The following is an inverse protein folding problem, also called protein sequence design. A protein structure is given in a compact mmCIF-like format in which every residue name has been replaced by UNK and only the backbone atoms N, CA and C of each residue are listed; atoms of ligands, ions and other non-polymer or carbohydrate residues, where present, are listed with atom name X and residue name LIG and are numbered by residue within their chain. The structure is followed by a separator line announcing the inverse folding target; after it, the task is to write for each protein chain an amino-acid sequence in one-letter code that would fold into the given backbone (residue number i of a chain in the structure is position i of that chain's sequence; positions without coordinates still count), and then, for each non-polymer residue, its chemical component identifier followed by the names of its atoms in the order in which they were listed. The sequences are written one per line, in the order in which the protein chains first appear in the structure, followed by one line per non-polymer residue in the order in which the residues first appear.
data_IF_942816062407
#
_entry.id   IF_942816062407
#
_cell.length_a   1.000
_cell.length_b   1.000
_cell.length_c   1.000
_cell.angle_alpha   90.00
_cell.angle_beta   90.00
_cell.angle_gamma   90.00
#
_symmetry.space_group_name_H-M   'P 1'
#
loop_
_entity.id
_entity.type
_entity.pdbx_description
1 polymer ?
#
# COMPACT_ATOMS: atom_id res chain seq x y z
N UNK A 1 -14.87 -5.82 -12.81
CA UNK A 1 -13.97 -7.16 -13.25
C UNK A 1 -13.87 -8.04 -11.55
N UNK A 2 -14.26 -8.92 -12.30
CA UNK A 2 -14.50 -10.21 -11.13
C UNK A 2 -13.89 -11.15 -11.11
N UNK A 3 -12.67 -11.02 -10.12
CA UNK A 3 -11.49 -12.10 -10.17
C UNK A 3 -11.76 -13.01 -9.96
N UNK A 4 -11.94 -14.07 -10.40
CA UNK A 4 -11.64 -15.85 -9.96
C UNK A 4 -10.36 -16.13 -9.53
N UNK A 5 -10.48 -15.99 -7.90
CA UNK A 5 -9.53 -17.19 -7.24
C UNK A 5 -9.50 -18.33 -7.55
N UNK A 6 -9.30 -18.74 -8.66
CA UNK A 6 -9.10 -20.18 -8.84
C UNK A 6 -7.93 -20.87 -8.36
N UNK A 7 -6.78 -20.47 -7.66
CA UNK A 7 -5.59 -20.64 -7.74
C UNK A 7 -5.91 -20.93 -6.04
N UNK A 8 -5.50 -22.14 -5.34
CA UNK A 8 -5.75 -22.64 -4.16
C UNK A 8 -4.51 -21.51 -3.09
N UNK A 9 -3.64 -21.49 -4.05
CA UNK A 9 -2.28 -20.93 -3.55
C UNK A 9 -2.79 -19.20 -3.16
N UNK A 10 -3.51 -18.47 -4.22
CA UNK A 10 -4.07 -17.14 -4.46
C UNK A 10 -5.45 -17.15 -3.31
N UNK A 11 -5.41 -18.15 -2.52
CA UNK A 11 -6.57 -18.02 -1.92
C UNK A 11 -6.05 -17.99 -0.84
N UNK A 12 -5.06 -18.27 -0.46
CA UNK A 12 -4.59 -18.82 1.04
C UNK A 12 -4.06 -17.82 1.44
N UNK A 13 -3.24 -16.67 0.43
CA UNK A 13 -2.57 -15.75 0.44
C UNK A 13 -3.22 -14.48 0.48
N UNK A 14 -5.24 -14.45 0.40
CA UNK A 14 -6.05 -13.53 0.19
C UNK A 14 -6.59 -13.53 1.81
N UNK A 15 -6.44 -14.57 2.12
CA UNK A 15 -6.91 -15.39 3.45
C UNK A 15 -5.68 -14.85 4.26
N UNK A 16 -4.49 -14.69 4.26
CA UNK A 16 -3.53 -14.19 5.25
C UNK A 16 -3.28 -13.32 5.06
N UNK A 17 -3.38 -12.16 4.17
CA UNK A 17 -3.80 -10.49 4.01
C UNK A 17 -4.76 -10.05 4.61
N UNK A 18 -5.65 -10.58 4.78
CA UNK A 18 -6.98 -10.39 5.41
C UNK A 18 -6.86 -10.58 6.86
N UNK A 19 -6.28 -12.04 7.69
CA UNK A 19 -6.62 -12.29 8.86
C UNK A 19 -5.50 -11.16 9.19
N UNK A 20 -4.21 -11.17 9.11
CA UNK A 20 -3.26 -9.95 9.03
C UNK A 20 -3.91 -8.06 9.17
N UNK A 21 -4.49 -8.23 8.16
CA UNK A 21 -5.52 -6.55 7.91
C UNK A 21 -5.94 -6.63 9.31
N UNK A 22 -6.76 -7.78 9.88
CA UNK A 22 -7.76 -7.41 10.84
C UNK A 22 -7.28 -7.84 12.11
N UNK A 23 -6.37 -8.39 12.38
CA UNK A 23 -5.11 -8.72 13.49
C UNK A 23 -4.38 -7.38 13.93
N UNK A 24 -3.96 -6.90 13.23
CA UNK A 24 -2.90 -6.46 13.11
C UNK A 24 -2.91 -4.87 12.90
N UNK A 25 -3.35 -4.60 11.52
CA UNK A 25 -3.76 -3.12 10.78
C UNK A 25 -5.13 -2.13 11.71
N UNK A 26 -5.87 -3.30 11.57
CA UNK A 26 -7.51 -2.76 12.03
C UNK A 26 -7.60 -2.62 13.98
N UNK A 27 -6.72 -2.62 14.79
CA UNK A 27 -7.03 -2.72 15.82
C UNK A 27 -5.94 -1.36 16.33
N UNK A 28 -6.78 -0.56 17.53
CA UNK A 28 -5.96 0.21 18.22
C UNK A 28 -4.82 0.12 18.37
N UNK A 29 -3.67 0.91 18.40
CA UNK A 29 -2.24 0.60 18.81
C UNK A 29 -1.44 2.10 19.75
N UNK A 30 -1.34 1.72 20.82
CA UNK A 30 -0.47 2.87 21.01
C UNK A 30 0.53 3.96 20.48
N UNK A 31 1.20 3.33 19.50
CA UNK A 31 2.34 3.99 18.73
C UNK A 31 1.71 4.84 18.08
N UNK A 32 0.39 4.70 17.21
CA UNK A 32 -0.81 5.64 16.40
C UNK A 32 -1.44 6.37 17.58
N UNK A 33 -1.00 6.30 18.72
CA UNK A 33 -2.34 7.34 19.51
C UNK A 33 -3.25 6.67 20.09
N UNK A 34 -3.50 5.55 19.66
CA UNK A 34 -4.27 4.66 20.10
C UNK A 34 -5.57 4.76 18.65
N UNK A 35 -4.85 5.18 17.55
CA UNK A 35 -5.68 4.87 16.01
C UNK A 35 -4.84 3.64 15.91
N UNK A 36 -5.94 2.77 14.49
CA UNK A 36 -5.27 1.17 14.49
C UNK A 36 -3.82 2.08 13.30
N UNK A 37 -3.37 0.67 12.97
CA UNK A 37 -2.44 0.56 11.68
C UNK A 37 -2.06 1.22 10.90
N UNK A 38 -3.60 1.41 10.14
CA UNK A 38 -4.30 1.53 8.96
C UNK A 38 -5.64 1.52 9.65
N UNK A 39 -6.01 3.20 9.70
CA UNK A 39 -7.62 3.37 10.25
C UNK A 39 -8.42 2.89 9.31
N UNK A 40 -7.95 3.11 8.09
CA UNK A 40 -9.40 3.21 7.22
C UNK A 40 -9.40 1.43 6.50
N UNK A 41 -8.79 0.30 6.67
CA UNK A 41 -8.35 -0.64 6.34
C UNK A 41 -9.76 -1.49 6.57
N UNK A 42 -10.70 -1.49 7.80
CA UNK A 42 -11.88 -2.13 8.31
C UNK A 42 -13.19 -1.26 7.42
N UNK A 43 -13.08 -0.55 7.17
CA UNK A 43 -13.96 0.31 5.94
C UNK A 43 -13.99 -0.35 5.07
N UNK A 44 -12.82 -0.33 4.41
CA UNK A 44 -12.89 -0.73 3.10
C UNK A 44 -13.01 -2.41 2.95
N UNK A 45 -13.05 -3.06 3.66
CA UNK A 45 -13.02 -4.47 3.82
C UNK A 45 -14.47 -5.06 3.81
N UNK A 46 -15.44 -4.17 4.93
CA UNK A 46 -16.34 -3.84 4.95
C UNK A 46 -17.74 -3.38 3.51
N UNK A 47 -16.78 -2.55 2.85
CA UNK A 47 -17.42 -2.08 1.90
C UNK A 47 -17.23 -2.49 0.83
N UNK A 48 -16.42 -3.58 0.53
CA UNK A 48 -15.64 -4.68 -0.29
C UNK A 48 -15.25 -3.72 -1.57
N UNK A 49 -13.81 -2.46 -0.63
CA UNK A 49 -13.37 -2.01 -1.54
C UNK A 49 -11.40 -2.29 -1.52
N UNK A 50 -11.45 -3.56 -1.40
CA UNK A 50 -10.24 -3.99 -1.66
C UNK A 50 -10.27 -4.88 -2.88
N UNK A 51 -9.23 -4.59 -3.63
CA UNK A 51 -9.13 -5.65 -4.75
C UNK A 51 -7.70 -6.51 -5.35
N UNK A 52 -7.90 -7.78 -5.30
CA UNK A 52 -6.53 -8.41 -5.49
C UNK A 52 -5.88 -8.18 -7.10
N UNK A 53 -4.91 -8.14 -6.89
CA UNK A 53 -4.07 -8.94 -8.65
C UNK A 53 -2.95 -9.43 -7.89
N UNK A 54 -2.42 -10.78 -8.77
CA UNK A 54 -1.80 -11.62 -8.88
C UNK A 54 -0.18 -11.76 -9.81
N UNK A 55 0.81 -11.37 -9.40
CA UNK A 55 2.14 -11.29 -10.61
C UNK A 55 2.86 -12.38 -10.41
N UNK A 56 2.40 -13.31 -11.26
CA UNK A 56 2.94 -14.58 -11.21
C UNK A 56 4.60 -14.95 -12.22
N UNK A 57 4.75 -13.80 -13.05
CA UNK A 57 5.60 -13.77 -13.95
C UNK A 57 6.67 -12.33 -13.84
N UNK A 58 7.68 -12.38 -14.05
CA UNK A 58 8.77 -10.93 -13.82
C UNK A 58 7.85 -9.83 -14.33
N UNK A 59 7.17 -9.71 -14.79
CA UNK A 59 6.36 -8.84 -16.07
C UNK A 59 5.65 -7.84 -14.79
N UNK A 60 6.09 -6.35 -14.74
CA UNK A 60 5.04 -5.17 -14.02
C UNK A 60 3.89 -5.07 -14.95
N UNK A 61 3.52 -6.06 -15.90
CA UNK A 61 1.90 -5.66 -16.71
C UNK A 61 1.08 -5.12 -15.97
N UNK A 62 0.56 -6.24 -14.82
CA UNK A 62 -0.45 -6.28 -13.84
C UNK A 62 -0.55 -4.67 -13.14
N UNK A 63 0.56 -4.01 -12.91
CA UNK A 63 0.70 -2.93 -12.29
C UNK A 63 0.31 -1.82 -12.94
N UNK A 64 0.72 -2.16 -14.36
CA UNK A 64 0.52 -1.06 -15.19
C UNK A 64 -0.85 -1.05 -15.50
N UNK A 65 -1.56 -2.25 -15.79
CA UNK A 65 -2.49 -2.40 -16.21
C UNK A 65 -3.79 -1.81 -15.36
N UNK A 66 -3.69 -2.13 -14.00
CA UNK A 66 -3.98 -1.24 -12.79
C UNK A 66 -3.75 -0.25 -12.43
N UNK A 67 -2.80 0.40 -12.83
CA UNK A 67 -2.83 2.20 -12.76
C UNK A 67 -3.44 2.68 -13.76
N UNK A 68 -3.15 1.99 -15.10
CA UNK A 68 -4.19 3.03 -16.26
C UNK A 68 -5.50 2.48 -16.18
N UNK A 69 -5.66 1.57 -16.16
CA UNK A 69 -7.56 1.15 -16.11
C UNK A 69 -8.19 1.05 -14.77
N UNK A 70 -7.53 2.32 -13.85
CA UNK A 70 -8.37 2.64 -12.65
C UNK A 70 -9.90 3.12 -12.41
N UNK A 71 -10.91 2.28 -12.46
CA UNK A 71 -12.10 2.59 -12.18
C UNK A 71 -12.66 3.35 -10.81
N UNK A 72 -12.51 3.34 -9.91
CA UNK A 72 -12.50 3.68 -8.87
C UNK A 72 -14.01 2.65 -8.08
N UNK A 73 -13.85 1.32 -8.29
CA UNK A 73 -14.86 0.75 -8.02
C UNK A 73 -14.12 0.15 -6.48
N UNK A 74 -13.35 -0.20 -6.50
CA UNK A 74 -12.33 -0.59 -5.21
C UNK A 74 -11.55 1.18 -4.78
N UNK A 75 -11.07 1.17 -3.67
CA UNK A 75 -10.21 2.19 -2.86
C UNK A 75 -8.83 1.61 -2.81
N UNK A 76 -8.68 0.14 -2.48
CA UNK A 76 -7.66 -0.14 -2.90
C UNK A 76 -7.34 -1.61 -3.40
N UNK A 77 -6.17 -1.24 -4.30
CA UNK A 77 -5.76 -2.96 -4.95
C UNK A 77 -5.01 -3.19 -4.25
N UNK A 78 -4.59 -4.89 -4.02
CA UNK A 78 -3.50 -5.25 -3.53
C UNK A 78 -2.50 -6.00 -5.29
N UNK A 79 -1.70 -5.66 -5.23
CA UNK A 79 -0.88 -6.41 -6.41
C UNK A 79 0.11 -7.42 -5.45
N UNK A 80 -0.53 -8.46 -5.42
CA UNK A 80 0.38 -9.88 -4.39
C UNK A 80 1.18 -10.08 -5.71
N UNK A 81 3.06 -9.96 -5.23
CA UNK A 81 3.96 -10.03 -6.11
C UNK A 81 4.73 -11.77 -6.02
N UNK A 82 5.19 -12.30 -6.39
CA UNK A 82 5.28 -13.55 -6.21
C UNK A 82 6.84 -14.14 -6.65
N UNK A 83 6.89 -12.96 -7.67
CA UNK A 83 8.12 -13.07 -8.34
C UNK A 83 8.97 -11.40 -8.18
N UNK A 84 8.94 -11.17 -6.96
CA UNK A 84 9.64 -9.92 -6.37
C UNK A 84 11.23 -9.84 -6.32
N UNK A 85 11.77 -8.58 -6.66
CA UNK A 85 13.23 -9.08 -6.05
C UNK A 85 13.70 -8.92 -4.77
N UNK A 86 14.76 -9.74 -4.54
CA UNK A 86 14.72 -10.14 -3.06
C UNK A 86 15.73 -8.66 -2.07
N UNK A 87 16.44 -8.10 -3.26
CA UNK A 87 16.64 -6.68 -2.69
C UNK A 87 15.50 -5.57 -2.37
N UNK A 88 15.00 -5.48 -1.07
CA UNK A 88 14.23 -4.39 -0.39
C UNK A 88 14.66 -3.06 -0.89
N UNK A 89 15.75 -2.80 -1.15
CA UNK A 89 16.54 -1.47 -1.72
C UNK A 89 15.67 -1.30 -3.14
N UNK A 90 16.03 -2.25 -3.99
CA UNK A 90 15.67 -2.22 -5.26
C UNK A 90 14.53 -2.05 -5.66
N UNK A 91 13.53 -2.81 -4.57
CA UNK A 91 11.53 -3.25 -4.98
C UNK A 91 11.48 -1.59 -4.22
N UNK A 92 11.77 -0.82 -3.82
CA UNK A 92 11.30 0.76 -2.83
C UNK A 92 11.56 1.57 -4.17
N UNK A 93 12.91 1.63 -4.10
CA UNK A 93 13.28 2.24 -5.82
C UNK A 93 12.44 2.78 -7.04
N UNK A 94 12.53 1.21 -7.56
CA UNK A 94 11.42 1.08 -8.48
C UNK A 94 9.78 1.28 -7.79
N UNK A 95 9.42 1.28 -7.33
CA UNK A 95 8.12 2.04 -6.60
C UNK A 95 8.16 3.50 -6.57
N UNK A 96 9.48 3.73 -6.26
CA UNK A 96 9.60 5.50 -6.22
C UNK A 96 10.02 5.82 -7.77
N UNK A 97 9.95 5.16 -8.71
CA UNK A 97 10.52 5.90 -9.91
C UNK A 97 8.80 5.37 -10.92
N UNK A 98 8.01 4.52 -10.30
CA UNK A 98 6.83 4.55 -10.62
C UNK A 98 5.70 5.54 -10.47
N UNK A 99 6.15 6.28 -8.85
CA UNK A 99 5.06 7.18 -8.84
C UNK A 99 5.50 8.45 -9.17
N UNK A 100 6.90 8.78 -9.47
CA UNK A 100 7.70 9.43 -10.28
C UNK A 100 7.15 9.97 -11.41
N UNK A 101 6.83 8.73 -12.05
CA UNK A 101 6.37 8.61 -13.70
C UNK A 101 5.18 8.59 -13.47
N UNK A 102 3.93 8.52 -12.69
CA UNK A 102 2.44 9.09 -12.36
C UNK A 102 2.71 10.37 -12.48
N UNK A 103 3.60 11.05 -11.42
CA UNK A 103 3.43 12.38 -11.29
C UNK A 103 3.95 13.44 -12.47
N UNK A 104 4.92 12.49 -13.50
CA UNK A 104 4.88 12.79 -14.71
C UNK A 104 4.20 13.31 -15.77
N UNK A 105 2.93 12.20 -15.43
CA UNK A 105 2.27 11.77 -16.23
C UNK A 105 2.41 10.92 -17.59
N UNK A 106 3.30 9.73 -17.28
CA UNK A 106 3.87 8.83 -17.98
C UNK A 106 2.10 7.85 -17.93
N UNK A 107 1.77 8.44 -17.02
CA UNK A 107 0.00 7.33 -16.28
C UNK A 107 -0.87 8.51 -17.05
N UNK A 108 -1.95 7.71 -17.79
CA UNK A 108 -3.34 8.59 -17.92
C UNK A 108 -3.88 9.71 -16.56
N UNK A 109 -3.54 8.39 -15.83
CA UNK A 109 -3.87 8.80 -14.50
C UNK A 109 -2.87 9.79 -13.41
N UNK A 110 -2.49 10.88 -13.08
CA UNK A 110 -1.95 11.65 -12.38
C UNK A 110 -2.39 11.36 -11.04
N UNK A 111 -3.36 11.00 -10.59
CA UNK A 111 -3.97 11.16 -9.02
C UNK A 111 -4.24 9.36 -8.82
N UNK A 112 -2.55 8.93 -8.62
CA UNK A 112 -2.26 7.07 -8.51
C UNK A 112 -1.11 7.79 -7.56
N UNK A 113 -0.92 6.26 -6.55
CA UNK A 113 -0.03 6.66 -5.99
C UNK A 113 0.10 4.45 -5.44
N UNK A 114 1.49 4.59 -5.29
CA UNK A 114 1.75 3.05 -5.10
C UNK A 114 2.56 2.88 -4.26
N UNK A 115 2.58 1.84 -3.09
CA UNK A 115 3.89 1.88 -1.82
C UNK A 115 3.66 0.40 -1.26
N UNK A 116 4.74 0.17 -1.00
CA UNK A 116 5.63 -1.74 -1.52
C UNK A 116 5.80 -1.73 -0.10
N UNK A 117 5.09 -3.31 0.35
CA UNK A 117 5.67 -3.81 1.74
C UNK A 117 6.95 -5.24 1.11
N UNK A 118 7.56 -5.38 1.80
CA UNK A 118 8.74 -6.43 1.23
C UNK A 118 8.80 -7.24 2.40
N UNK A 119 9.15 -8.71 2.39
CA UNK A 119 8.58 -9.53 3.10
C UNK A 119 10.16 -9.90 3.89
N UNK A 120 11.05 -9.06 3.34
CA UNK A 120 12.50 -9.00 3.76
C UNK A 120 12.79 -7.82 4.32
N UNK A 121 11.48 -6.88 4.98
CA UNK A 121 11.88 -5.93 5.31
C UNK A 121 12.24 -6.17 7.25
N UNK A 122 12.62 -5.04 7.87
CA UNK A 122 12.95 -4.99 9.08
C UNK A 122 10.78 -5.34 9.77
N UNK A 123 11.02 -5.73 10.66
CA UNK A 123 9.71 -5.48 11.47
C UNK A 123 9.44 -4.34 12.24
N UNK A 124 8.49 -3.64 11.71
CA UNK A 124 8.40 -2.24 12.29
C UNK A 124 7.92 -2.38 13.65
N UNK A 125 8.65 -1.26 14.50
CA UNK A 125 8.39 -1.25 16.25
C UNK A 125 6.66 -1.61 16.60
N UNK A 126 5.57 -1.20 16.11
CA UNK A 126 4.32 -1.43 16.25
C UNK A 126 4.07 -3.16 15.79
N UNK A 127 4.62 -3.83 15.17
CA UNK A 127 4.45 -5.02 14.64
C UNK A 127 5.21 -5.76 15.32
N UNK A 128 6.26 -5.75 15.85
CA UNK A 128 7.18 -6.79 16.94
C UNK A 128 6.14 -6.60 18.39
N UNK A 129 5.20 -6.38 18.77
CA UNK A 129 4.30 -6.41 19.61
C UNK A 129 3.18 -7.45 19.28
N UNK A 130 3.11 -7.59 17.94
CA UNK A 130 2.11 -8.19 17.67
C UNK A 130 2.18 -9.78 17.41
N UNK A 131 1.80 -10.48 17.64
CA UNK A 131 1.94 -11.95 17.20
C UNK A 131 0.49 -12.65 16.27
N UNK A 132 1.51 -13.20 15.17
CA UNK A 132 0.64 -12.98 13.99
C UNK A 132 1.63 -14.58 13.68
N UNK A 133 0.86 -15.16 13.41
CA UNK A 133 0.89 -16.35 12.71
C UNK A 133 0.83 -16.77 11.26
N UNK A 134 1.52 -16.47 10.31
CA UNK A 134 1.55 -17.01 8.60
C UNK A 134 0.63 -18.15 8.29
N UNK A 135 -0.21 -18.00 7.38
CA UNK A 135 -0.96 -19.01 6.92
C UNK A 135 -0.36 -19.93 5.45
N UNK A 136 0.04 -19.35 4.85
CA UNK A 136 1.65 -19.90 4.42
C UNK A 136 3.41 -19.83 4.50
N UNK A 137 3.69 -20.29 4.11
CA UNK A 137 5.49 -20.35 3.99
C UNK A 137 6.02 -19.37 2.61
N UNK A 138 4.70 -19.39 1.71
CA UNK A 138 5.32 -18.36 0.20
C UNK A 138 5.62 -17.01 0.77
N UNK A 139 6.89 -16.45 0.51
CA UNK A 139 6.91 -14.92 0.88
C UNK A 139 6.42 -14.39 -0.65
N UNK A 140 5.69 -13.34 -0.14
CA UNK A 140 5.31 -12.35 -1.25
C UNK A 140 5.53 -11.16 -0.77
N UNK A 141 5.96 -10.03 -2.01
CA UNK A 141 5.74 -8.65 -1.58
C UNK A 141 4.54 -8.11 -1.80
N UNK A 142 3.99 -7.22 -1.49
CA UNK A 142 2.59 -6.26 -1.56
C UNK A 142 3.04 -4.99 -2.67
N UNK A 143 2.22 -4.95 -3.29
CA UNK A 143 2.21 -3.47 -3.83
C UNK A 143 0.61 -2.77 -3.77
N UNK A 144 0.28 -1.95 -2.97
CA UNK A 144 -0.46 -0.90 -2.78
C UNK A 144 -0.99 -0.07 -4.12
N UNK A 145 -2.03 -0.29 -4.73
CA UNK A 145 -2.18 0.65 -5.51
C UNK A 145 -3.77 1.28 -5.05
N UNK A 146 -3.56 2.57 -4.91
CA UNK A 146 -4.60 3.61 -4.79
C UNK A 146 -4.56 4.82 -5.36
N UNK A 147 -5.87 5.79 -5.05
CA UNK A 147 -5.58 7.42 -5.11
C UNK A 147 -4.53 8.08 -4.44
N UNK A 148 -3.93 8.84 -5.02
CA UNK A 148 -3.09 9.48 -4.42
C UNK A 148 -3.76 11.27 -3.47
N UNK A 149 -4.73 11.66 -3.74
CA UNK A 149 -5.46 12.44 -3.33
C UNK A 149 -6.41 11.66 -2.10
N UNK A 150 -6.85 10.96 -1.85
CA UNK A 150 -7.81 9.68 -1.41
C UNK A 150 -7.09 9.48 0.16
N UNK A 151 -5.75 9.45 -0.37
CA UNK A 151 -4.45 8.66 0.66
C UNK A 151 -3.78 10.14 1.23
N UNK A 152 -3.57 11.13 0.71
CA UNK A 152 -2.85 12.26 1.00
C UNK A 152 -3.98 12.60 2.22
N UNK A 153 -5.51 13.23 1.46
CA UNK A 153 -6.61 14.09 2.76
C UNK A 153 -6.79 13.36 3.49
N UNK A 154 -6.52 11.66 3.31
CA UNK A 154 -7.10 10.99 4.80
C UNK A 154 -5.93 11.47 5.57
N UNK A 155 -4.73 11.14 5.21
CA UNK A 155 -3.36 11.54 6.18
C UNK A 155 -3.33 12.56 6.97
N UNK A 156 -4.22 13.62 6.23
CA UNK A 156 -4.36 14.93 6.91
C UNK A 156 -5.37 14.95 7.72
N UNK A 157 -6.06 13.98 7.68
CA UNK A 157 -7.32 13.98 9.02
C UNK A 157 -6.90 13.21 9.94
N UNK A 158 -6.15 12.11 9.56
CA UNK A 158 -5.29 11.55 11.57
C UNK A 158 -4.43 12.06 11.60
N UNK A 159 -3.39 12.88 10.54
CA UNK A 159 -2.32 13.75 11.38
C UNK A 159 -3.07 14.62 12.54
N UNK A 160 -4.13 15.28 12.61
CA UNK A 160 -4.43 16.37 13.94
C UNK A 160 -4.59 15.36 15.06
N UNK A 161 -4.97 14.13 14.91
CA UNK A 161 -4.57 13.35 16.06
C UNK A 161 -3.81 12.55 16.50
N UNK A 162 -2.51 13.27 16.29
CA UNK A 162 -1.37 12.65 16.26
C UNK A 162 -0.74 11.26 15.77
N UNK A 163 -1.40 10.70 14.87
CA UNK A 163 -1.13 9.77 14.07
C UNK A 163 0.40 9.63 14.02
N UNK A 164 0.98 10.65 13.55
CA UNK A 164 1.87 10.86 12.97
C UNK A 164 3.33 10.61 14.21
N UNK A 165 2.73 10.86 15.36
CA UNK A 165 3.72 11.23 16.83
C UNK A 165 5.11 10.52 16.78
N UNK A 166 5.08 9.25 16.65
CA UNK A 166 5.94 8.61 16.90
C UNK A 166 6.71 8.16 15.73
N UNK A 167 6.36 8.33 14.10
CA UNK A 167 7.24 7.87 12.89
C UNK A 167 8.42 9.26 12.93
N UNK A 168 9.12 9.79 13.82
CA UNK A 168 10.28 10.56 13.63
C UNK A 168 11.69 9.86 13.85
N UNK A 169 11.75 8.85 14.22
CA UNK A 169 12.46 7.87 14.57
C UNK A 169 12.58 6.90 13.51
N UNK A 170 11.79 6.78 12.10
CA UNK A 170 11.99 5.71 10.40
C UNK A 170 12.17 6.95 9.67
N UNK A 171 13.95 6.56 9.44
CA UNK A 171 13.76 7.78 8.26
C UNK A 171 13.54 7.54 6.94
N UNK A 172 12.70 6.02 6.47
CA UNK A 172 12.22 5.87 5.50
C UNK A 172 10.66 6.33 5.32
N UNK A 173 10.41 6.75 6.45
CA UNK A 173 8.71 6.90 6.61
C UNK A 173 8.33 8.62 6.25
N UNK A 174 9.32 9.19 7.05
CA UNK A 174 9.77 10.67 6.66
C UNK A 174 9.99 11.29 5.07
N UNK A 175 10.40 9.89 4.28
CA UNK A 175 10.57 10.39 3.14
C UNK A 175 9.49 10.43 2.12
N UNK A 176 8.59 9.32 2.28
CA UNK A 176 7.68 8.83 1.73
C UNK A 176 6.75 9.87 2.11
N UNK A 177 6.35 10.19 3.48
CA UNK A 177 5.41 11.24 3.37
C UNK A 177 5.55 12.56 2.52
N UNK A 178 6.97 12.80 2.48
CA UNK A 178 7.19 14.00 2.00
C UNK A 178 7.03 14.12 0.55
N UNK A 179 7.44 12.73 -0.27
CA UNK A 179 7.42 12.55 -1.60
C UNK A 179 5.71 12.50 -1.61
N UNK A 180 5.31 11.68 -1.08
CA UNK A 180 3.94 11.88 -1.38
C UNK A 180 3.06 13.09 -0.97
N UNK A 181 3.63 14.09 -0.08
CA UNK A 181 2.95 15.54 0.13
C UNK A 181 3.68 16.17 -1.11
N UNK A 182 4.34 16.07 -1.84
CA UNK A 182 4.70 16.67 -3.31
C UNK A 182 3.89 16.60 -4.44
N UNK A 183 4.28 15.17 -4.29
CA UNK A 183 3.33 14.65 -5.72
C UNK A 183 1.40 15.11 -5.39
N UNK A 184 1.08 15.28 -4.43
CA UNK A 184 -0.48 15.39 -3.91
C UNK A 184 -0.13 17.12 -4.33
N UNK A 185 0.49 17.92 -3.73
CA UNK A 185 0.51 19.44 -4.28
C UNK A 185 1.05 19.62 -5.72
N UNK A 186 1.55 18.37 -6.67
CA UNK A 186 1.70 19.04 -7.89
C UNK A 186 0.33 18.45 -8.54
N UNK A 187 0.00 17.75 -8.20
CA UNK A 187 -1.87 16.85 -8.77
C UNK A 187 -2.82 18.35 -8.41
N UNK A 188 -2.66 19.03 -7.42
CA UNK A 188 -3.72 19.99 -6.87
C UNK A 188 -3.15 21.31 -7.69
N UNK A 189 -2.25 21.71 -7.86
CA UNK A 189 -1.57 22.73 -8.24
C UNK A 189 -0.94 23.27 -9.80
N UNK A 190 -0.83 21.69 -10.22
CA UNK A 190 0.23 21.88 -11.16
C UNK A 190 1.91 21.74 -11.24
N UNK A 191 2.49 22.54 -12.20
CA UNK A 191 4.36 22.35 -12.11
C UNK A 191 4.38 23.79 -11.66
N UNK A 192 3.22 24.64 -10.75
CA UNK A 192 3.32 26.05 -10.23
C UNK A 192 4.47 25.72 -8.94
N UNK A 193 5.84 26.22 -8.99
CA UNK A 193 6.52 26.78 -7.64
C UNK A 193 5.57 27.20 -6.87
#
# INVERSE_FOLDING_TARGET
MTFFIGDPVEKTVVEEIRSWSEKILEKPNKFFNNLAPCPFARGAWLDDKVAFLFKNEDSYQDLYTALSQWTDTHDLAILVDFTFDEDPDKFYVFLDEVNTAISKGFFINRDMWVVGFHPYDEASEFSEEADFEPLTEINYAMIFVQRLSKLQESAHKIKKNGYYDNYDEEYNASYIFKRREEFYRRLKNGNGT
#
